data_IF_192411198788
#
_entry.id   IF_192411198788
#
_cell.length_a   1.000
_cell.length_b   1.000
_cell.length_c   1.000
_cell.angle_alpha   90.00
_cell.angle_beta   90.00
_cell.angle_gamma   90.00
#
_symmetry.space_group_name_H-M   'P 1'
#
loop_
_entity.id
_entity.type
_entity.pdbx_description
1 polymer ?
#
# COMPACT_ATOMS: atom_id res chain seq x y z
N UNK A 1 26.32 -33.62 5.81
CA UNK A 1 25.85 -32.12 6.28
C UNK A 1 24.37 -32.12 5.04
N UNK A 2 23.11 -31.76 5.66
CA UNK A 2 22.14 -31.69 4.87
C UNK A 2 21.67 -30.26 5.05
N UNK A 3 21.82 -29.87 4.01
CA UNK A 3 21.55 -28.33 3.74
C UNK A 3 19.25 -28.32 3.43
N UNK A 4 19.44 -27.83 5.11
CA UNK A 4 18.07 -27.53 5.20
C UNK A 4 17.32 -26.38 4.66
N UNK A 5 16.91 -26.82 3.26
CA UNK A 5 15.65 -26.05 2.42
C UNK A 5 15.06 -24.95 4.04
N UNK A 6 15.23 -23.72 4.12
CA UNK A 6 14.83 -22.82 4.83
C UNK A 6 14.18 -22.00 4.21
N UNK A 7 12.74 -22.55 4.22
CA UNK A 7 11.37 -21.34 4.56
C UNK A 7 11.19 -20.95 3.05
N UNK A 8 10.56 -21.10 2.51
CA UNK A 8 9.37 -20.28 1.13
C UNK A 8 8.61 -19.66 2.21
N UNK A 9 7.88 -19.91 3.26
CA UNK A 9 6.83 -19.95 4.27
C UNK A 9 7.59 -18.00 4.73
N UNK A 10 8.98 -17.88 4.84
CA UNK A 10 9.22 -16.91 5.75
C UNK A 10 9.16 -16.02 4.89
N UNK A 11 9.56 -16.03 3.53
CA UNK A 11 8.95 -15.14 2.23
C UNK A 11 7.74 -14.59 1.98
N UNK A 12 6.53 -15.62 2.20
CA UNK A 12 5.44 -15.69 1.80
C UNK A 12 4.80 -14.81 3.39
N UNK A 13 5.38 -15.18 4.39
CA UNK A 13 4.69 -13.88 5.34
C UNK A 13 5.59 -12.90 5.33
N UNK A 14 6.52 -12.52 4.97
CA UNK A 14 6.99 -11.08 4.57
C UNK A 14 6.22 -10.63 3.48
N UNK A 15 6.18 -11.30 2.70
CA UNK A 15 5.35 -9.99 1.64
C UNK A 15 3.83 -10.17 2.24
N UNK A 16 3.05 -11.28 2.49
CA UNK A 16 1.81 -10.79 3.46
C UNK A 16 1.92 -9.84 4.28
N UNK A 17 2.82 -10.06 5.17
CA UNK A 17 3.29 -8.55 6.17
C UNK A 17 2.73 -7.01 5.35
N UNK A 18 3.89 -7.04 4.07
CA UNK A 18 4.30 -5.88 3.52
C UNK A 18 2.90 -5.39 3.03
N UNK A 19 1.78 -6.49 2.35
CA UNK A 19 0.07 -6.24 1.84
C UNK A 19 -0.42 -5.68 2.72
N UNK A 20 -0.67 -6.23 4.00
CA UNK A 20 -1.09 -5.85 5.55
C UNK A 20 -0.76 -4.09 5.71
N UNK A 21 0.82 -3.99 5.47
CA UNK A 21 1.21 -2.57 6.07
C UNK A 21 0.86 -1.46 4.80
N UNK A 22 0.60 -2.07 3.68
CA UNK A 22 -0.05 -1.21 2.58
C UNK A 22 -1.24 -1.01 2.69
N UNK A 23 -2.29 -2.09 3.23
CA UNK A 23 -3.51 -1.64 3.46
C UNK A 23 -3.83 -1.15 4.35
N UNK A 24 -3.33 -0.84 5.52
CA UNK A 24 -3.12 -0.03 6.50
C UNK A 24 -2.90 1.47 5.84
N UNK A 25 -1.69 1.47 5.18
CA UNK A 25 -1.20 2.83 4.54
C UNK A 25 -2.67 3.28 3.41
N UNK A 26 -3.52 2.65 2.91
CA UNK A 26 -4.03 3.14 2.43
C UNK A 26 -5.74 3.47 2.94
N UNK A 27 -5.74 2.62 4.26
CA UNK A 27 -6.80 3.10 4.99
C UNK A 27 -6.64 4.41 5.66
N UNK A 28 -5.64 4.81 6.18
CA UNK A 28 -5.07 6.32 6.64
C UNK A 28 -5.56 7.14 5.80
N UNK A 29 -4.80 7.29 4.36
CA UNK A 29 -5.12 8.00 3.21
C UNK A 29 -6.52 8.02 3.09
N UNK A 30 -7.94 7.18 3.21
CA UNK A 30 -9.05 7.15 3.07
C UNK A 30 -9.55 8.16 4.03
N UNK A 31 -8.94 7.70 5.41
CA UNK A 31 -9.63 8.40 6.38
C UNK A 31 -9.08 10.08 6.47
N UNK A 32 -8.40 10.19 6.19
CA UNK A 32 -7.55 11.63 5.80
C UNK A 32 -8.21 12.64 5.08
N UNK A 33 -8.86 12.15 3.55
CA UNK A 33 -9.45 12.17 2.62
C UNK A 33 -10.57 12.49 3.60
N UNK A 34 -11.48 11.47 4.03
CA UNK A 34 -12.57 11.41 4.51
C UNK A 34 -12.61 13.21 5.70
N UNK A 35 -11.65 13.36 6.78
CA UNK A 35 -11.48 14.24 7.57
C UNK A 35 -11.44 15.55 6.90
N UNK A 36 -10.67 15.98 5.61
CA UNK A 36 -10.79 16.87 4.77
C UNK A 36 -11.72 17.31 3.56
N UNK A 37 -13.00 16.28 4.05
CA UNK A 37 -14.02 16.67 3.27
C UNK A 37 -14.22 16.24 1.80
N UNK A 38 -13.03 15.49 1.68
CA UNK A 38 -12.33 15.10 0.05
C UNK A 38 -13.61 14.15 -0.22
N UNK A 39 -14.23 13.93 -1.58
CA UNK A 39 -14.53 12.50 -2.14
C UNK A 39 -13.60 11.53 -2.28
N UNK A 40 -13.74 10.24 -1.43
CA UNK A 40 -13.24 9.07 -1.34
C UNK A 40 -13.49 8.16 -3.07
N UNK A 41 -12.39 9.00 -3.97
CA UNK A 41 -12.70 7.98 -4.98
C UNK A 41 -10.93 7.98 -5.44
N UNK A 42 -10.73 6.55 -6.37
CA UNK A 42 -9.40 6.25 -6.85
C UNK A 42 -8.74 7.36 -7.21
N UNK A 43 -9.19 8.27 -8.24
CA UNK A 43 -8.23 9.67 -8.49
C UNK A 43 -8.03 10.09 -7.01
N UNK A 44 -8.32 10.56 -6.12
CA UNK A 44 -8.09 11.39 -5.17
C UNK A 44 -7.03 10.64 -3.93
N UNK A 45 -7.21 9.30 -4.00
CA UNK A 45 -6.66 8.01 -3.32
C UNK A 45 -4.88 8.45 -3.94
N UNK A 46 -5.04 7.96 -5.10
CA UNK A 46 -4.17 8.05 -6.31
C UNK A 46 -3.08 8.94 -5.61
N UNK A 47 -3.61 10.69 -5.76
CA UNK A 47 -3.03 12.17 -6.14
C UNK A 47 -2.87 12.13 -4.81
N UNK A 48 -3.43 11.63 -3.19
CA UNK A 48 -2.60 11.26 -2.22
C UNK A 48 -1.33 10.37 -1.71
N UNK A 49 -1.38 9.07 -2.36
CA UNK A 49 -0.15 8.31 -2.76
C UNK A 49 1.00 9.16 -3.19
N UNK A 50 0.68 9.29 -4.45
CA UNK A 50 1.67 10.37 -5.10
C UNK A 50 2.41 11.30 -4.30
N UNK A 51 1.71 12.66 -3.41
CA UNK A 51 1.94 13.36 -2.75
C UNK A 51 2.47 12.82 -1.46
N UNK A 52 2.19 11.74 -1.05
CA UNK A 52 2.62 11.56 0.28
C UNK A 52 4.05 10.71 -0.08
N UNK A 53 4.35 10.28 -1.49
CA UNK A 53 5.50 9.42 -1.84
C UNK A 53 6.54 10.03 -2.52
N UNK A 54 6.19 11.46 -2.64
CA UNK A 54 6.91 12.68 -3.14
C UNK A 54 7.99 13.33 -1.76
N UNK A 55 7.11 13.32 -0.76
CA UNK A 55 7.87 14.17 0.33
C UNK A 55 8.51 13.47 1.79
N UNK A 56 7.72 11.71 1.16
CA UNK A 56 8.38 10.70 2.63
C UNK A 56 9.80 10.53 2.37
N UNK A 57 10.54 10.91 3.18
CA UNK A 57 12.00 10.25 2.96
C UNK A 57 12.27 9.32 3.59
N UNK A 58 11.68 8.40 4.06
CA UNK A 58 11.88 7.08 4.59
C UNK A 58 11.61 5.95 3.53
N UNK A 59 12.65 5.53 3.24
CA UNK A 59 12.69 4.14 1.98
C UNK A 59 11.71 3.14 2.39
N UNK A 60 11.85 2.73 3.48
CA UNK A 60 10.90 1.61 4.11
C UNK A 60 9.45 1.88 3.93
N UNK A 61 9.58 3.39 4.61
CA UNK A 61 7.79 4.11 3.46
C UNK A 61 7.35 4.26 2.68
N UNK A 62 8.51 4.42 1.82
CA UNK A 62 8.33 4.80 0.12
C UNK A 62 7.98 3.13 -0.37
N UNK A 63 8.97 1.72 0.28
CA UNK A 63 8.38 1.03 -0.50
C UNK A 63 6.92 0.62 0.13
N UNK A 64 6.26 0.45 1.42
CA UNK A 64 5.23 0.84 1.43
C UNK A 64 4.19 1.12 0.66
N UNK A 65 4.26 2.80 0.29
CA UNK A 65 3.50 3.21 -0.63
C UNK A 65 3.54 3.11 -1.99
N UNK A 66 4.63 2.38 -2.17
CA UNK A 66 4.95 2.25 -3.76
C UNK A 66 3.76 0.56 -3.95
N UNK A 67 3.69 0.02 -2.78
CA UNK A 67 2.92 -1.62 -3.19
C UNK A 67 1.68 -1.47 -2.78
N UNK A 68 1.29 -0.04 -2.01
CA UNK A 68 -0.03 0.27 -1.73
C UNK A 68 -0.25 1.04 -3.19
N UNK A 69 0.22 2.05 -3.91
CA UNK A 69 -0.21 2.42 -5.04
C UNK A 69 -0.25 1.03 -6.39
N UNK A 70 0.82 0.03 -5.97
CA UNK A 70 0.45 -1.42 -6.68
C UNK A 70 -0.86 -1.25 -6.87
N UNK A 71 -1.39 -1.90 -5.57
CA UNK A 71 -2.29 -2.26 -4.96
C UNK A 71 -3.40 -1.81 -5.62
N UNK A 72 -3.81 -0.17 -5.59
CA UNK A 72 -4.61 0.54 -6.06
C UNK A 72 -4.55 0.62 -8.04
N UNK A 73 -3.59 0.75 -8.58
CA UNK A 73 -3.44 0.40 -10.09
C UNK A 73 -3.73 -0.85 -10.26
N UNK A 74 -3.17 -1.91 -9.88
CA UNK A 74 -3.40 -3.13 -10.65
C UNK A 74 -4.77 -3.57 -10.42
N UNK A 75 -5.25 -3.46 -9.26
CA UNK A 75 -6.68 -3.43 -9.07
C UNK A 75 -7.41 -2.17 -10.05
N UNK A 76 -7.72 -2.80 -11.12
CA UNK A 76 -9.11 -2.26 -12.24
C UNK A 76 -10.37 -2.83 -11.37
N UNK A 77 -10.45 -2.44 -9.68
CA UNK A 77 -11.64 -2.89 -8.68
C UNK A 77 -12.62 -1.58 -9.27
N UNK A 78 -13.55 -1.38 -10.15
CA UNK A 78 -14.79 -1.38 -9.98
C UNK A 78 -15.30 -1.13 -8.78
N UNK A 79 -15.50 0.21 -8.00
CA UNK A 79 -15.92 1.04 -6.97
C UNK A 79 -16.78 1.52 -8.10
N UNK A 80 -17.93 0.79 -7.83
CA UNK A 80 -19.25 1.47 -9.00
C UNK A 80 -19.45 2.71 -7.99
N UNK A 81 -19.87 3.61 -8.84
CA UNK A 81 -20.17 5.03 -9.10
C UNK A 81 -21.43 4.84 -7.76
#
# INVERSE_FOLDING_TARGET
MTVRYQDGSDQRNLIDLQIKEAEQTLGEIVVSLLCHGVTVSNKNILQSLINTLDVEPDEKKKARLRVALRIVTTERVYWTD
#
